data_IF_257419276237
#
_entry.id   IF_257419276237
#
_cell.length_a   1.000
_cell.length_b   1.000
_cell.length_c   1.000
_cell.angle_alpha   90.00
_cell.angle_beta   90.00
_cell.angle_gamma   90.00
#
_symmetry.space_group_name_H-M   'P 1'
#
loop_
_entity.id
_entity.type
_entity.pdbx_description
1 polymer ?
#
# COMPACT_ATOMS: atom_id res chain seq x y z
N UNK A 1 1.23 -9.55 -20.54
CA UNK A 1 -0.43 -9.63 -19.74
C UNK A 1 -1.45 -10.27 -20.76
N UNK A 2 -1.44 -11.24 -19.93
CA UNK A 2 -2.41 -12.53 -20.93
C UNK A 2 -3.66 -12.25 -20.98
N UNK A 3 -4.28 -12.21 -21.96
CA UNK A 3 -5.77 -11.57 -22.44
C UNK A 3 -6.94 -12.29 -21.12
N UNK A 4 -7.03 -11.39 -20.38
CA UNK A 4 -8.36 -11.30 -19.51
C UNK A 4 -9.83 -11.39 -19.86
N UNK A 5 -10.64 -11.90 -19.37
CA UNK A 5 -11.98 -11.79 -19.91
C UNK A 5 -12.56 -10.65 -19.57
N UNK A 6 -13.94 -10.56 -20.20
CA UNK A 6 -14.53 -9.69 -19.97
C UNK A 6 -14.81 -8.98 -18.89
N UNK A 7 -15.70 -10.61 -18.38
CA UNK A 7 -16.29 -9.87 -17.13
C UNK A 7 -15.21 -9.68 -16.18
N UNK A 8 -14.51 -10.35 -16.13
CA UNK A 8 -13.12 -10.27 -14.97
C UNK A 8 -12.52 -8.85 -14.77
N UNK A 9 -12.59 -8.35 -16.46
CA UNK A 9 -12.02 -6.31 -16.50
C UNK A 9 -12.79 -6.11 -15.95
N UNK A 10 -14.54 -5.68 -16.01
CA UNK A 10 -15.16 -5.07 -15.36
C UNK A 10 -15.39 -5.24 -13.45
N UNK A 11 -15.08 -6.78 -13.28
CA UNK A 11 -14.60 -6.78 -11.81
C UNK A 11 -13.64 -6.24 -11.00
N UNK A 12 -12.34 -5.54 -12.14
CA UNK A 12 -11.39 -5.90 -11.53
C UNK A 12 -11.43 -4.14 -11.45
N UNK A 13 -12.37 -3.79 -12.51
CA UNK A 13 -12.07 -1.91 -12.83
C UNK A 13 -13.02 -1.25 -11.61
N UNK A 14 -13.83 -2.20 -11.55
CA UNK A 14 -14.74 -1.75 -10.39
C UNK A 14 -13.70 -1.23 -8.53
N UNK A 15 -13.09 -2.66 -8.58
CA UNK A 15 -11.64 -2.64 -7.26
C UNK A 15 -11.16 -1.66 -7.47
N UNK A 16 -10.66 -1.49 -8.94
CA UNK A 16 -9.43 -0.73 -8.94
C UNK A 16 -9.61 0.97 -8.87
N UNK A 17 -11.13 1.50 -8.66
CA UNK A 17 -11.89 2.60 -9.29
C UNK A 17 -11.71 3.12 -7.62
N UNK A 18 -12.33 1.88 -6.38
CA UNK A 18 -12.26 2.07 -5.11
C UNK A 18 -10.89 2.07 -4.01
N UNK A 19 -9.74 1.37 -5.07
CA UNK A 19 -8.42 1.43 -4.27
C UNK A 19 -7.59 2.87 -4.54
N UNK A 20 -7.02 3.35 -3.15
CA UNK A 20 -6.15 4.53 -3.32
C UNK A 20 -5.00 4.55 -2.63
N UNK A 21 -4.62 3.32 -2.41
CA UNK A 21 -3.19 3.61 -1.92
C UNK A 21 -2.48 3.45 -2.85
N UNK A 22 -2.11 2.25 -3.60
CA UNK A 22 -1.41 1.95 -4.93
C UNK A 22 -1.67 2.37 -6.30
N UNK A 23 -2.54 2.10 -6.76
CA UNK A 23 -3.76 2.33 -8.29
C UNK A 23 -2.67 4.01 -8.96
N UNK A 24 -2.40 5.28 -8.28
CA UNK A 24 -1.59 6.21 -8.56
C UNK A 24 -0.47 5.55 -9.66
N UNK A 25 -0.08 4.54 -8.91
CA UNK A 25 1.44 3.87 -9.41
C UNK A 25 1.08 3.38 -10.30
N UNK A 26 0.82 2.30 -10.69
CA UNK A 26 0.05 1.96 -11.87
C UNK A 26 -0.22 2.29 -13.58
N UNK A 27 -0.53 3.45 -13.49
CA UNK A 27 0.20 4.28 -14.62
C UNK A 27 1.44 4.51 -14.98
N UNK A 28 2.79 4.40 -14.15
CA UNK A 28 3.65 4.29 -14.25
C UNK A 28 4.19 2.93 -15.02
N UNK A 29 4.95 3.31 -16.19
CA UNK A 29 5.38 2.38 -17.27
C UNK A 29 6.82 1.75 -16.74
N UNK A 30 7.44 2.13 -15.57
CA UNK A 30 8.36 1.72 -14.96
C UNK A 30 7.76 1.03 -13.72
N UNK A 31 6.56 0.52 -13.40
CA UNK A 31 6.02 0.22 -11.97
C UNK A 31 6.46 -0.82 -11.50
N UNK A 32 6.59 -1.93 -12.61
CA UNK A 32 6.80 -3.75 -12.68
C UNK A 32 8.52 -3.82 -12.13
N UNK A 33 9.02 -3.10 -12.22
CA UNK A 33 10.24 -3.18 -11.65
C UNK A 33 10.37 -2.36 -10.34
N UNK A 34 9.30 -1.92 -9.61
CA UNK A 34 9.59 -0.98 -8.73
C UNK A 34 9.72 -2.55 -7.13
N UNK A 35 10.60 -1.98 -6.06
CA UNK A 35 10.29 -2.73 -5.52
C UNK A 35 8.96 -2.67 -4.67
N UNK A 36 8.75 -4.01 -3.67
CA UNK A 36 7.50 -3.93 -2.76
C UNK A 36 7.52 -2.81 -1.59
N UNK A 37 6.76 -2.20 -1.42
CA UNK A 37 6.79 -1.23 -0.35
C UNK A 37 5.51 -1.37 -0.02
N UNK A 38 5.68 -0.36 1.78
CA UNK A 38 4.55 -0.38 2.81
C UNK A 38 3.60 1.10 2.14
N UNK A 39 2.86 1.39 1.40
CA UNK A 39 1.98 1.81 1.38
C UNK A 39 0.71 2.29 2.49
N UNK A 40 0.59 4.06 2.65
CA UNK A 40 -0.41 4.70 4.23
C UNK A 40 -0.57 5.54 3.69
N UNK A 41 -1.86 6.06 3.78
CA UNK A 41 -2.71 7.25 3.63
C UNK A 41 -3.40 7.40 4.75
N UNK A 42 -2.68 7.33 6.42
CA UNK A 42 -3.42 7.88 6.95
C UNK A 42 -4.04 7.13 8.03
N UNK A 43 -5.78 6.62 6.77
CA UNK A 43 -6.86 6.68 7.11
C UNK A 43 -6.67 5.14 7.51
N UNK A 44 -5.98 4.16 7.03
CA UNK A 44 -6.02 2.90 7.25
C UNK A 44 -5.50 2.16 8.33
N UNK A 45 -6.08 1.39 8.82
CA UNK A 45 -5.57 0.89 10.08
C UNK A 45 -4.20 -0.13 9.53
N UNK A 46 -4.45 -0.52 8.53
CA UNK A 46 -3.17 -1.14 7.83
C UNK A 46 -2.59 -0.26 6.41
N UNK A 47 -1.28 -0.06 6.73
CA UNK A 47 -0.65 0.18 5.07
C UNK A 47 -0.42 -1.32 4.25
N UNK A 48 -0.52 -1.41 2.81
CA UNK A 48 -0.91 -2.32 1.76
C UNK A 48 0.58 -2.19 1.02
N UNK A 49 0.82 -3.50 0.81
CA UNK A 49 2.08 -3.83 0.45
C UNK A 49 1.86 -3.97 -1.15
N UNK A 50 2.69 -2.99 -1.90
CA UNK A 50 2.37 -2.70 -3.41
C UNK A 50 4.01 -2.54 -3.76
N UNK A 51 3.92 -2.36 -5.54
CA UNK A 51 4.90 -1.61 -6.13
C UNK A 51 5.49 0.03 -5.28
N UNK A 52 6.10 0.81 -4.88
CA UNK A 52 6.36 1.84 -5.20
C UNK A 52 7.76 2.25 -5.12
N UNK A 53 8.05 3.55 -5.32
CA UNK A 53 9.41 4.06 -6.11
C UNK A 53 10.18 3.75 -5.60
N UNK A 54 11.41 3.89 -5.92
CA UNK A 54 12.45 3.75 -5.19
C UNK A 54 13.08 4.92 -4.34
N UNK A 55 13.65 5.00 -3.10
CA UNK A 55 14.18 6.03 -2.20
C UNK A 55 15.16 5.43 -1.33
N UNK A 56 15.91 6.41 -1.08
CA UNK A 56 17.11 6.24 -0.20
C UNK A 56 16.72 6.53 1.18
N UNK A 57 15.75 7.37 0.99
CA UNK A 57 14.83 7.41 2.74
C UNK A 57 14.21 6.48 3.25
N UNK A 58 14.60 5.77 4.96
CA UNK A 58 13.17 4.79 4.92
C UNK A 58 11.97 4.98 5.06
N UNK A 59 11.98 6.70 5.32
CA UNK A 59 9.91 6.78 5.06
C UNK A 59 10.28 8.20 4.06
N UNK A 60 9.38 8.29 2.92
CA UNK A 60 9.23 9.54 2.15
C UNK A 60 7.51 9.71 2.03
N UNK A 61 6.88 10.34 2.12
CA UNK A 61 5.68 11.07 1.41
C UNK A 61 5.78 11.59 0.28
N UNK A 62 4.38 11.55 -0.27
CA UNK A 62 3.80 12.40 -1.51
C UNK A 62 2.35 13.09 -1.37
N UNK A 63 2.77 14.21 -1.87
CA UNK A 63 2.25 15.47 -1.33
C UNK A 63 0.37 14.69 -1.76
N UNK A 64 0.03 15.13 -0.90
CA UNK A 64 -1.39 15.42 -1.03
C UNK A 64 -2.35 15.69 -2.40
N UNK A 65 -2.09 16.78 -2.51
CA UNK A 65 -2.13 17.11 -4.37
C UNK A 65 -1.34 16.64 -5.49
N UNK A 66 -0.42 15.91 -5.48
CA UNK A 66 0.47 15.21 -6.26
C UNK A 66 -0.14 13.87 -6.53
N UNK A 67 -0.48 13.03 -5.23
CA UNK A 67 -1.30 11.78 -5.12
C UNK A 67 -2.70 11.57 -5.67
N UNK A 68 -3.47 12.99 -5.26
CA UNK A 68 -4.46 12.90 -5.54
C UNK A 68 -4.52 13.26 -7.13
N UNK A 69 -3.70 13.71 -7.78
CA UNK A 69 -3.64 13.63 -9.18
C UNK A 69 -3.06 12.46 -10.10
N UNK A 70 -2.49 11.79 -9.10
CA UNK A 70 -2.09 10.22 -9.89
C UNK A 70 -3.45 9.48 -9.99
N UNK A 71 -3.81 9.50 -8.70
CA UNK A 71 -4.93 8.74 -8.88
C UNK A 71 -6.10 9.06 -9.49
N UNK A 72 -6.68 10.63 -9.93
CA UNK A 72 -7.32 10.93 -10.95
C UNK A 72 -7.05 10.90 -12.16
N UNK A 73 -5.69 10.52 -12.66
CA UNK A 73 -5.56 10.56 -14.08
C UNK A 73 -5.66 8.58 -14.27
N UNK A 74 -5.07 8.26 -13.25
CA UNK A 74 -5.41 6.21 -13.04
C UNK A 74 -6.80 6.28 -13.47
N UNK A 75 -8.01 6.84 -12.95
CA UNK A 75 -9.06 6.29 -12.40
C UNK A 75 -9.39 6.67 -14.14
N UNK A 76 -9.14 7.93 -14.77
CA UNK A 76 -9.75 8.47 -15.87
C UNK A 76 -9.54 7.52 -16.61
N UNK A 77 -8.13 7.19 -17.01
CA UNK A 77 -7.74 5.91 -17.64
C UNK A 77 -8.05 4.75 -17.58
N UNK A 78 -8.76 4.34 -16.84
CA UNK A 78 -9.57 2.84 -16.65
C UNK A 78 -10.96 3.17 -16.86
N UNK A 79 -11.63 4.46 -17.03
CA UNK A 79 -12.95 4.76 -17.07
C UNK A 79 -13.71 4.28 -16.11
N UNK A 80 -13.31 4.75 -14.75
CA UNK A 80 -14.16 5.14 -13.25
C UNK A 80 -15.67 6.27 -14.23
N UNK A 81 -16.69 6.24 -13.04
CA UNK A 81 -17.55 7.23 -13.10
C UNK A 81 -16.93 8.67 -12.42
N UNK A 82 -17.50 9.63 -12.62
CA UNK A 82 -17.34 11.01 -11.79
C UNK A 82 -17.37 10.89 -10.45
N UNK A 83 -18.11 10.50 -9.82
CA UNK A 83 -17.99 10.38 -8.53
C UNK A 83 -17.11 9.88 -7.78
N UNK A 84 -16.20 8.88 -8.49
CA UNK A 84 -15.14 8.06 -8.10
C UNK A 84 -13.50 8.75 -8.48
N UNK A 85 -13.50 9.41 -9.50
CA UNK A 85 -13.25 10.47 -9.97
C UNK A 85 -12.61 11.49 -9.28
N UNK A 86 -14.01 12.05 -8.51
CA UNK A 86 -14.04 13.28 -7.69
C UNK A 86 -13.52 12.92 -6.13
N UNK A 87 -13.60 11.52 -5.73
CA UNK A 87 -13.51 10.85 -4.27
C UNK A 87 -11.97 11.08 -4.54
N UNK A 88 -11.55 11.03 -5.44
CA UNK A 88 -9.90 11.27 -5.28
C UNK A 88 -9.25 12.42 -4.25
N UNK A 89 -10.57 13.54 -4.25
CA UNK A 89 -10.00 14.33 -3.91
C UNK A 89 -9.75 15.12 -2.13
N UNK A 90 -10.38 14.02 -1.85
CA UNK A 90 -10.36 13.56 -0.35
C UNK A 90 -8.98 12.76 -0.22
N UNK A 91 -8.28 12.17 -0.56
CA UNK A 91 -7.06 11.86 -0.42
C UNK A 91 -6.12 12.52 0.15
N UNK A 92 -5.64 12.32 1.40
CA UNK A 92 -4.68 12.90 1.84
C UNK A 92 -3.36 12.51 1.40
N UNK A 93 -2.01 13.09 1.96
CA UNK A 93 -0.63 12.19 1.89
C UNK A 93 -0.48 11.11 1.74
N UNK A 94 0.33 9.91 0.90
CA UNK A 94 0.55 8.64 1.30
C UNK A 94 2.61 8.91 1.60
N UNK A 95 2.29 7.85 2.54
CA UNK A 95 3.59 7.52 2.68
C UNK A 95 3.84 6.61 2.63
N UNK A 96 5.07 5.98 2.06
CA UNK A 96 5.51 5.00 1.19
C UNK A 96 6.65 4.75 2.22
N UNK A 97 6.95 3.51 2.63
CA UNK A 97 7.95 3.45 3.92
C UNK A 97 8.65 2.16 3.42
N UNK A 98 10.34 1.98 3.38
CA UNK A 98 11.53 1.16 2.82
C UNK A 98 11.01 -0.67 3.56
N UNK A 99 11.12 -0.25 4.68
CA UNK A 99 11.23 -1.71 5.61
C UNK A 99 9.97 -1.77 6.08
N UNK A 100 9.61 -2.89 6.56
CA UNK A 100 8.49 -3.49 6.88
C UNK A 100 6.88 -3.78 6.20
N UNK A 101 7.01 -4.12 4.99
CA UNK A 101 5.77 -4.65 4.21
C UNK A 101 5.39 -5.91 4.30
N UNK A 102 4.71 -6.33 5.93
CA UNK A 102 4.29 -8.01 6.18
C UNK A 102 3.15 -7.71 5.59
N UNK A 103 2.18 -8.56 4.65
CA UNK A 103 1.24 -9.08 4.66
C UNK A 103 0.28 -9.36 5.79
N UNK A 104 0.42 -8.69 6.46
CA UNK A 104 -0.64 -8.23 7.93
C UNK A 104 0.15 -7.13 8.97
N UNK A 105 -0.09 -6.14 8.21
CA UNK A 105 0.60 -4.53 9.26
C UNK A 105 1.86 -4.25 9.71
N UNK A 106 1.81 -3.27 10.00
CA UNK A 106 3.31 -2.52 10.73
C UNK A 106 3.54 -3.98 11.92
N UNK A 107 4.36 -4.46 11.67
CA UNK A 107 5.91 -5.31 12.48
C UNK A 107 6.11 -5.54 13.44
N UNK A 108 4.82 -5.21 14.58
CA UNK A 108 4.99 -5.74 15.68
C UNK A 108 4.97 -6.55 16.25
N UNK A 109 4.25 -7.46 15.85
CA UNK A 109 3.71 -9.03 16.30
C UNK A 109 4.73 -9.93 16.76
N UNK A 110 5.33 -10.04 15.67
CA UNK A 110 6.42 -11.07 15.30
C UNK A 110 7.49 -10.54 16.16
N UNK A 111 7.92 -9.58 16.53
CA UNK A 111 8.81 -8.87 17.67
C UNK A 111 8.46 -9.53 18.84
N UNK A 112 7.36 -8.73 19.80
CA UNK A 112 6.51 -9.32 20.53
C UNK A 112 6.57 -10.71 20.77
N UNK A 113 6.43 -11.52 20.07
CA UNK A 113 6.26 -13.11 20.32
C UNK A 113 7.88 -13.55 20.84
N UNK A 114 8.80 -12.71 20.28
CA UNK A 114 10.44 -13.33 20.27
C UNK A 114 10.72 -12.51 21.33
N UNK A 115 10.16 -11.37 22.09
CA UNK A 115 10.44 -11.13 23.20
C UNK A 115 9.55 -11.48 24.45
N UNK A 116 8.81 -12.55 24.02
CA UNK A 116 7.73 -13.18 25.03
C UNK A 116 8.45 -14.33 25.03
N UNK A 117 8.60 -14.77 24.00
CA UNK A 117 9.66 -16.25 24.34
C UNK A 117 11.11 -16.15 25.30
N UNK A 118 11.95 -15.02 25.02
CA UNK A 118 13.09 -14.86 25.53
C UNK A 118 12.59 -14.83 27.09
N UNK A 119 11.56 -13.80 27.19
CA UNK A 119 11.10 -13.38 28.70
C UNK A 119 10.70 -14.61 29.46
N UNK A 120 10.21 -15.98 29.02
CA UNK A 120 10.05 -16.76 29.71
C UNK A 120 10.70 -17.26 30.18
N UNK A 121 11.72 -17.70 28.44
CA UNK A 121 13.32 -18.97 28.89
C UNK A 121 13.95 -18.08 30.04
N UNK A 122 14.14 -16.92 30.13
CA UNK A 122 15.08 -16.18 31.17
C UNK A 122 14.19 -16.16 32.75
N UNK A 123 12.78 -16.40 32.79
CA UNK A 123 11.68 -16.56 34.00
C UNK A 123 12.18 -18.10 34.72
N UNK A 124 12.35 -19.03 33.08
CA UNK A 124 12.05 -20.37 33.99
C UNK A 124 13.37 -21.07 34.39
N UNK A 125 14.37 -19.99 33.99
CA UNK A 125 16.33 -20.70 34.03
C UNK A 125 16.27 -19.91 35.32
N UNK A 126 15.69 -19.12 35.93
CA UNK A 126 15.97 -18.41 37.10
C UNK A 126 15.34 -19.36 38.25
N UNK A 127 14.38 -19.72 38.15
CA UNK A 127 13.29 -20.83 38.37
C UNK A 127 14.19 -22.09 38.75
N UNK A 128 15.18 -22.50 38.33
CA UNK A 128 15.56 -23.58 37.97
C UNK A 128 16.99 -23.81 38.86
#
# INVERSE_FOLDING_TARGET
MKSMKRDESLTMRYILCKEVQSVGFMNDGQSDRWPIRCLWNGNAINGTCAPGPPSNQPVFYIKSNEWQQKVKEFRIKIGCNSSDIEDANKLDELYVCKERCVQAGIGYISSIFIMTTLFISFTLLLMT
#
